data_IF_778466587160
#
_entry.id   IF_778466587160
#
_cell.length_a   1.000
_cell.length_b   1.000
_cell.length_c   1.000
_cell.angle_alpha   90.00
_cell.angle_beta   90.00
_cell.angle_gamma   90.00
#
_symmetry.space_group_name_H-M   'P 1'
#
loop_
_entity.id
_entity.type
_entity.pdbx_description
1 polymer ?
#
# COMPACT_ATOMS: atom_id res chain seq x y z
N UNK A 1 -3.30 -23.65 2.71
CA UNK A 1 -3.01 -22.85 2.20
C UNK A 1 -3.06 -21.54 3.31
N UNK A 2 -2.40 -20.41 3.15
CA UNK A 2 -1.76 -19.32 4.19
C UNK A 2 -3.16 -18.17 3.99
N UNK A 3 -3.17 -17.56 5.35
CA UNK A 3 -3.86 -16.16 5.10
C UNK A 3 -3.12 -15.50 5.33
N UNK A 4 -3.00 -14.10 4.46
CA UNK A 4 -2.41 -13.55 3.96
C UNK A 4 -2.68 -11.62 4.57
N UNK A 5 -2.04 -10.86 5.27
CA UNK A 5 -2.44 -9.74 5.58
C UNK A 5 -1.57 -9.01 4.72
N UNK A 6 -2.10 -8.07 4.27
CA UNK A 6 -0.68 -7.28 3.34
C UNK A 6 -0.90 -5.58 3.72
N UNK A 7 -0.59 -5.01 4.08
CA UNK A 7 -0.71 -3.04 4.94
C UNK A 7 -0.47 -2.44 3.25
N UNK A 8 -0.69 -1.57 3.33
CA UNK A 8 -1.08 -0.45 2.51
C UNK A 8 0.37 0.32 2.43
N UNK A 9 0.90 -0.18 1.62
CA UNK A 9 2.47 0.67 1.17
C UNK A 9 2.66 1.81 1.60
N UNK A 10 2.06 2.70 0.66
CA UNK A 10 1.94 4.24 0.78
C UNK A 10 0.06 4.55 0.28
N UNK A 11 -0.38 5.90 0.33
CA UNK A 11 -1.59 6.40 0.11
C UNK A 11 -1.09 6.47 -1.65
N UNK A 12 0.05 6.81 -1.97
CA UNK A 12 0.51 7.33 -2.70
C UNK A 12 1.29 7.36 -3.01
N UNK A 13 2.69 6.67 -3.99
CA UNK A 13 4.01 6.24 -4.05
C UNK A 13 4.30 6.72 -5.74
N UNK A 14 5.75 7.00 -6.52
CA UNK A 14 6.14 6.79 -7.07
C UNK A 14 6.47 4.81 -7.28
N UNK A 15 6.17 4.52 -8.20
CA UNK A 15 6.70 3.19 -9.01
C UNK A 15 7.65 3.47 -10.21
N UNK A 16 8.95 2.78 -9.54
CA UNK A 16 9.94 2.87 -10.71
C UNK A 16 10.10 1.66 -11.40
N UNK A 17 9.70 1.68 -13.20
CA UNK A 17 9.73 0.07 -13.87
C UNK A 17 10.63 0.78 -14.72
N UNK A 18 11.34 -0.68 -15.88
CA UNK A 18 12.07 -0.74 -16.43
C UNK A 18 11.59 -1.10 -17.99
N UNK A 19 11.60 -0.01 -18.83
CA UNK A 19 10.80 -0.25 -19.98
C UNK A 19 12.12 0.00 -21.09
N UNK A 20 11.95 -1.11 -21.89
CA UNK A 20 13.51 -1.40 -22.73
C UNK A 20 14.72 -0.78 -21.63
N UNK A 21 15.77 0.18 -22.46
CA UNK A 21 16.89 0.03 -21.74
C UNK A 21 16.52 1.65 -20.67
N UNK A 22 15.81 2.52 -20.86
CA UNK A 22 14.63 3.63 -19.65
C UNK A 22 14.73 3.05 -18.77
N UNK A 23 14.98 3.62 -17.50
CA UNK A 23 13.80 3.98 -16.40
C UNK A 23 12.81 4.84 -15.99
N UNK A 24 11.48 4.34 -15.88
CA UNK A 24 10.30 5.28 -16.05
C UNK A 24 9.83 5.32 -14.71
N UNK A 25 9.15 6.44 -14.04
CA UNK A 25 8.70 6.44 -12.88
C UNK A 25 7.17 6.83 -13.13
N UNK A 26 6.18 6.45 -12.43
CA UNK A 26 4.53 6.43 -12.72
C UNK A 26 4.10 6.67 -10.97
N UNK A 27 3.61 7.75 -10.71
CA UNK A 27 2.80 7.63 -9.40
C UNK A 27 1.50 6.97 -9.58
N UNK A 28 1.54 6.30 -8.65
CA UNK A 28 0.32 5.08 -8.45
C UNK A 28 -0.31 5.79 -7.18
N UNK A 29 -1.66 5.71 -7.14
CA UNK A 29 -2.55 5.23 -6.04
C UNK A 29 -3.28 4.38 -5.24
N UNK A 30 -3.11 4.64 -4.05
CA UNK A 30 -3.38 2.92 -3.62
C UNK A 30 -5.20 3.28 -3.92
N UNK A 31 -6.04 2.01 -4.25
CA UNK A 31 -7.11 1.89 -4.50
C UNK A 31 -8.26 2.83 -2.90
N UNK A 32 -8.05 2.28 -2.01
CA UNK A 32 -8.53 3.33 -0.97
C UNK A 32 -8.41 4.91 -1.05
N UNK A 33 -7.13 5.24 -1.17
CA UNK A 33 -7.12 6.74 -1.40
C UNK A 33 -7.75 7.37 -2.50
N UNK A 34 -7.29 6.65 -3.65
CA UNK A 34 -8.30 7.30 -4.99
C UNK A 34 -9.72 6.69 -4.58
N UNK A 35 -10.58 6.22 -4.22
CA UNK A 35 -11.85 6.57 -3.52
C UNK A 35 -11.97 7.38 -2.56
N UNK A 36 -11.53 7.50 -1.78
CA UNK A 36 -11.63 8.90 -1.15
C UNK A 36 -11.09 10.05 -1.43
N UNK A 37 -10.37 9.95 -2.48
CA UNK A 37 -10.39 11.93 -3.49
C UNK A 37 -11.70 11.72 -4.34
N UNK A 38 -12.40 10.81 -4.86
CA UNK A 38 -13.52 10.74 -5.68
C UNK A 38 -14.61 10.72 -5.29
N UNK A 39 -14.67 10.62 -3.70
CA UNK A 39 -15.87 11.00 -2.66
C UNK A 39 -15.48 12.57 -2.24
N UNK A 40 -14.57 13.26 -2.56
CA UNK A 40 -14.40 14.50 -2.54
C UNK A 40 -13.64 14.98 -1.38
N UNK A 41 -12.88 14.09 -0.50
CA UNK A 41 -11.96 14.04 0.32
C UNK A 41 -10.60 14.49 -0.23
N UNK A 42 -9.75 14.41 0.89
CA UNK A 42 -8.38 14.47 0.73
C UNK A 42 -7.36 13.05 1.30
N UNK A 43 -8.35 12.02 1.98
CA UNK A 43 -7.83 10.64 2.17
C UNK A 43 -6.59 11.00 2.97
N UNK A 44 -6.16 11.62 3.85
CA UNK A 44 -5.64 11.88 4.84
C UNK A 44 -5.30 11.27 6.16
N UNK A 45 -6.27 10.62 6.08
CA UNK A 45 -6.44 9.88 7.20
C UNK A 45 -6.37 8.28 7.08
N UNK A 46 -5.85 8.01 5.77
CA UNK A 46 -5.33 6.61 4.94
C UNK A 46 -3.75 6.57 5.65
N UNK A 47 -3.37 5.50 6.04
CA UNK A 47 -1.95 5.25 6.34
C UNK A 47 -1.38 4.24 5.69
N UNK A 48 0.11 4.49 5.85
CA UNK A 48 0.69 3.66 4.90
C UNK A 48 1.59 2.40 5.64
N UNK A 49 2.67 1.37 5.55
CA UNK A 49 3.03 0.67 6.41
C UNK A 49 4.44 1.34 7.24
N UNK A 50 5.03 2.43 6.75
CA UNK A 50 5.66 2.97 7.71
C UNK A 50 5.59 4.37 8.77
N UNK A 51 3.70 4.61 8.45
CA UNK A 51 3.25 6.02 9.27
C UNK A 51 2.69 5.08 10.76
N UNK A 52 2.53 3.41 11.03
CA UNK A 52 2.20 2.56 11.88
C UNK A 52 3.24 2.10 12.43
N UNK A 53 3.32 1.61 13.67
CA UNK A 53 4.18 1.27 14.14
C UNK A 53 4.76 0.00 14.33
N UNK A 54 5.80 -0.60 14.28
CA UNK A 54 5.91 -2.24 14.39
C UNK A 54 4.83 -3.05 15.47
N UNK A 55 4.49 -2.88 16.60
CA UNK A 55 4.10 -3.02 17.55
C UNK A 55 2.67 -2.96 17.05
N UNK A 56 1.82 -1.86 16.31
CA UNK A 56 0.91 -1.71 15.84
C UNK A 56 0.51 -2.77 14.91
N UNK A 57 1.57 -3.37 13.61
CA UNK A 57 1.47 -4.68 13.30
C UNK A 57 1.29 -5.85 13.71
N UNK A 58 2.14 -6.15 14.73
CA UNK A 58 1.83 -7.09 15.61
C UNK A 58 1.20 -7.07 16.08
N UNK A 59 0.00 -6.23 17.00
CA UNK A 59 -1.09 -6.42 16.87
C UNK A 59 -2.40 -6.45 16.67
N UNK A 60 -2.74 -5.93 15.00
CA UNK A 60 -3.30 -6.38 14.20
C UNK A 60 -3.15 -7.80 14.17
N UNK A 61 -1.97 -8.43 13.52
CA UNK A 61 -1.92 -9.81 13.48
C UNK A 61 -2.13 -10.88 14.67
N UNK A 62 -2.11 -10.61 15.83
CA UNK A 62 -2.24 -11.25 16.98
C UNK A 62 -4.06 -10.84 17.32
N UNK A 63 -4.42 -9.74 16.73
CA UNK A 63 -6.31 -9.76 16.96
C UNK A 63 -6.71 -10.90 15.67
N UNK A 64 -6.27 -10.88 14.41
CA UNK A 64 -7.07 -11.87 13.98
C UNK A 64 -6.50 -13.49 14.04
N UNK A 65 -5.18 -13.42 14.46
CA UNK A 65 -4.94 -15.12 14.79
C UNK A 65 -5.97 -15.28 15.64
N UNK A 66 -6.59 -14.81 16.25
CA UNK A 66 -7.26 -15.70 17.22
C UNK A 66 -8.50 -16.22 16.84
N UNK A 67 -8.89 -15.92 15.29
CA UNK A 67 -10.09 -16.01 13.91
C UNK A 67 -9.49 -17.16 13.07
N UNK A 68 -8.28 -17.14 13.08
CA UNK A 68 -7.14 -18.31 12.16
C UNK A 68 -6.88 -19.41 12.54
N UNK A 69 -6.94 -20.84 12.26
CA UNK A 69 -5.90 -21.96 12.92
C UNK A 69 -4.99 -22.11 11.93
N UNK A 70 -4.69 -21.27 10.36
CA UNK A 70 -3.47 -21.52 10.05
C UNK A 70 -3.03 -20.19 11.11
N UNK A 71 -1.08 -20.44 10.30
CA UNK A 71 -0.59 -19.25 10.56
C UNK A 71 -0.99 -18.06 9.62
N UNK A 72 -0.64 -16.86 9.89
CA UNK A 72 -1.05 -15.57 9.10
C UNK A 72 0.37 -14.92 8.42
N UNK A 73 0.14 -15.12 7.01
CA UNK A 73 1.61 -14.27 6.45
C UNK A 73 1.23 -13.14 6.75
N UNK A 74 2.10 -12.35 7.38
CA UNK A 74 1.95 -10.27 7.67
C UNK A 74 3.41 -10.21 7.58
N UNK A 75 3.68 -8.89 6.80
CA UNK A 75 5.03 -8.57 7.01
C UNK A 75 4.95 -7.04 8.44
N UNK A 76 5.72 -7.18 8.62
CA UNK A 76 5.85 -6.11 9.83
C UNK A 76 7.28 -5.12 9.36
N UNK A 77 7.01 -3.99 9.36
CA UNK A 77 7.86 -2.77 8.76
C UNK A 77 8.30 -2.59 9.95
N UNK A 78 9.99 -2.85 9.62
CA UNK A 78 10.73 -1.57 10.67
C UNK A 78 11.16 -0.49 10.43
N UNK A 79 11.42 0.74 10.87
CA UNK A 79 12.63 1.85 10.07
C UNK A 79 13.77 1.09 10.08
N UNK A 80 14.37 2.23 9.43
CA UNK A 80 16.17 1.32 9.29
C UNK A 80 16.56 1.29 10.36
N UNK A 81 16.33 2.03 10.90
CA UNK A 81 17.18 2.71 12.47
C UNK A 81 16.67 1.09 13.90
N UNK A 82 15.66 0.70 13.66
CA UNK A 82 14.74 -0.38 14.25
C UNK A 82 16.21 -1.17 14.98
N UNK A 83 16.19 -0.98 16.33
CA UNK A 83 17.03 -1.75 17.63
C UNK A 83 17.03 -3.35 17.61
N UNK A 84 17.78 -4.14 17.45
CA UNK A 84 17.99 -5.92 17.93
C UNK A 84 16.36 -5.65 19.17
N UNK A 85 16.97 -5.21 20.12
CA UNK A 85 16.16 -4.90 21.56
C UNK A 85 14.65 -4.79 21.48
N UNK A 86 14.58 -3.84 20.87
CA UNK A 86 13.22 -3.54 20.51
C UNK A 86 12.51 -4.32 19.26
N UNK A 87 12.79 -5.07 18.35
CA UNK A 87 12.49 -6.50 17.66
C UNK A 87 12.50 -7.60 18.68
N UNK A 88 13.33 -7.61 19.37
CA UNK A 88 13.60 -8.99 20.32
C UNK A 88 12.51 -8.56 21.58
N UNK A 89 12.37 -7.61 22.14
CA UNK A 89 10.62 -7.08 23.06
C UNK A 89 9.61 -7.61 22.64
N UNK A 90 9.08 -6.91 21.48
CA UNK A 90 7.95 -7.07 20.41
C UNK A 90 7.79 -8.24 20.37
N UNK A 91 8.79 -9.45 19.88
CA UNK A 91 8.59 -10.43 19.73
C UNK A 91 8.21 -11.80 20.82
N UNK A 92 8.93 -11.28 21.79
CA UNK A 92 7.95 -11.89 23.05
C UNK A 92 7.31 -11.67 23.41
N UNK A 93 6.71 -10.22 23.24
CA UNK A 93 5.15 -9.89 23.91
C UNK A 93 4.33 -10.44 23.33
N UNK A 94 4.44 -10.84 21.74
CA UNK A 94 3.56 -11.30 21.08
C UNK A 94 3.61 -12.83 20.20
N UNK A 95 4.52 -13.53 20.65
CA UNK A 95 4.83 -14.85 20.29
C UNK A 95 4.22 -15.78 21.02
N UNK A 96 3.35 -15.32 22.13
CA UNK A 96 1.85 -16.62 22.32
C UNK A 96 0.63 -16.48 21.64
N UNK A 97 0.81 -15.42 21.02
CA UNK A 97 -0.43 -15.44 20.16
C UNK A 97 -0.17 -14.97 18.64
N UNK A 98 1.04 -15.05 18.14
CA UNK A 98 1.67 -15.69 16.42
C UNK A 98 1.98 -16.75 16.72
N UNK A 99 1.52 -17.51 15.33
CA UNK A 99 2.21 -18.96 14.83
C UNK A 99 3.13 -18.52 13.83
N UNK A 100 3.55 -17.19 13.48
CA UNK A 100 4.84 -16.78 12.69
C UNK A 100 4.60 -15.73 12.42
N UNK A 101 5.94 -14.95 12.36
CA UNK A 101 6.40 -14.02 12.02
C UNK A 101 7.47 -13.22 10.88
N UNK A 102 7.09 -12.20 10.37
CA UNK A 102 7.49 -11.66 9.11
C UNK A 102 8.26 -10.27 9.41
N UNK A 103 9.52 -9.93 9.60
CA UNK A 103 9.69 -8.89 9.70
C UNK A 103 10.77 -8.48 8.11
N UNK A 104 10.79 -6.88 7.93
CA UNK A 104 11.23 -6.51 7.25
C UNK A 104 11.79 -4.65 7.27
N UNK A 105 13.20 -4.73 7.25
CA UNK A 105 14.00 -3.55 7.57
C UNK A 105 13.69 -2.57 6.71
N UNK A 106 13.60 -1.13 6.28
CA UNK A 106 13.65 -0.26 5.47
C UNK A 106 14.86 -0.12 5.06
N UNK A 107 15.29 -0.28 4.02
CA UNK A 107 16.40 0.04 2.85
C UNK A 107 17.04 -1.24 3.13
N UNK A 108 16.76 -2.09 3.26
CA UNK A 108 17.36 -3.45 3.30
C UNK A 108 17.81 -4.35 2.08
N UNK A 109 16.71 -3.72 1.04
CA UNK A 109 17.26 -3.93 -0.26
C UNK A 109 17.93 -2.65 -0.77
N UNK A 110 18.65 -2.80 -1.64
CA UNK A 110 19.66 -2.28 -2.19
C UNK A 110 19.09 -0.63 -3.14
N UNK A 111 17.53 -1.24 -3.61
CA UNK A 111 17.10 -0.52 -4.93
C UNK A 111 15.91 -0.86 -4.02
N UNK A 112 14.81 0.51 -3.58
CA UNK A 112 13.41 0.23 -3.59
C UNK A 112 12.79 0.59 -4.93
N UNK A 113 11.84 -0.72 -5.60
CA UNK A 113 11.05 0.27 -6.89
C UNK A 113 10.27 0.80 -6.08
N UNK A 114 9.72 1.27 -5.26
CA UNK A 114 8.69 2.06 -4.57
C UNK A 114 9.21 3.05 -3.61
N UNK A 115 8.45 3.93 -3.69
CA UNK A 115 9.14 5.13 -3.29
C UNK A 115 7.72 5.91 -2.72
N UNK A 116 7.58 5.94 -1.73
CA UNK A 116 6.26 6.96 -1.10
C UNK A 116 6.36 8.29 -1.10
N UNK A 117 5.22 8.71 -1.60
CA UNK A 117 5.00 10.10 -1.62
C UNK A 117 4.26 10.90 -0.33
N UNK A 118 4.78 12.01 0.11
CA UNK A 118 4.13 12.36 1.19
C UNK A 118 2.61 12.93 1.00
N UNK A 119 1.67 13.30 1.75
CA UNK A 119 0.57 14.11 1.44
C UNK A 119 0.87 15.37 1.71
N UNK A 120 1.08 16.03 0.97
CA UNK A 120 1.51 17.59 1.00
C UNK A 120 0.05 17.90 -0.21
N UNK A 121 -0.39 19.66 0.48
CA UNK A 121 -1.73 19.70 -0.73
C UNK A 121 -0.54 20.04 -2.49
N UNK A 122 0.07 19.74 -2.79
CA UNK A 122 0.91 19.75 -4.39
C UNK A 122 0.52 18.31 -4.88
N UNK A 123 0.81 17.56 -3.68
CA UNK A 123 0.99 15.72 -4.33
C UNK A 123 -0.61 15.16 -4.39
N UNK A 124 -1.52 15.99 -3.29
CA UNK A 124 -2.53 15.38 -3.57
C UNK A 124 -3.11 16.37 -4.22
N UNK A 125 -3.33 17.22 -4.76
CA UNK A 125 -3.64 18.29 -6.05
C UNK A 125 -3.62 17.05 -7.53
N UNK A 126 -2.00 16.82 -7.46
CA UNK A 126 -1.62 15.90 -8.86
C UNK A 126 -2.44 14.74 -8.64
N UNK A 127 -2.93 13.70 -7.67
CA UNK A 127 -3.13 12.78 -7.27
C UNK A 127 -4.86 12.86 -7.85
N UNK A 128 -5.65 13.75 -7.44
CA UNK A 128 -6.67 14.33 -7.73
C UNK A 128 -7.12 14.80 -9.11
N UNK A 129 -6.08 15.31 -9.98
CA UNK A 129 -5.88 15.42 -11.61
C UNK A 129 -5.76 14.06 -12.41
N UNK A 130 -4.79 13.18 -11.50
CA UNK A 130 -4.99 11.74 -12.38
C UNK A 130 -5.97 11.31 -12.43
N UNK A 131 -6.87 10.76 -11.37
CA UNK A 131 -8.09 10.54 -10.77
C UNK A 131 -9.13 11.32 -11.88
N UNK A 132 -9.04 12.19 -11.77
CA UNK A 132 -10.10 13.06 -12.86
C UNK A 132 -9.93 12.64 -14.66
N UNK A 133 -8.32 12.86 -14.57
CA UNK A 133 -8.05 12.18 -16.27
C UNK A 133 -8.82 10.98 -16.48
N UNK A 134 -8.53 9.90 -15.12
CA UNK A 134 -8.63 8.12 -15.52
C UNK A 134 -10.06 8.18 -15.75
N UNK A 135 -10.92 9.27 -15.10
CA UNK A 135 -12.80 9.26 -14.95
C UNK A 135 -13.05 9.38 -16.46
N UNK A 136 -12.55 10.94 -16.73
CA UNK A 136 -13.04 11.28 -17.84
C UNK A 136 -12.30 10.44 -19.45
N UNK A 137 -11.38 9.61 -19.25
CA UNK A 137 -11.31 8.65 -19.91
C UNK A 137 -11.50 7.45 -20.13
N UNK A 138 -12.51 7.17 -19.04
CA UNK A 138 -13.68 5.67 -18.76
C UNK A 138 -14.78 5.97 -19.53
N UNK A 139 -15.51 6.98 -19.14
CA UNK A 139 -16.61 7.31 -19.26
C UNK A 139 -16.22 7.99 -21.53
N UNK A 140 -15.44 8.28 -21.35
CA UNK A 140 -14.92 8.07 -23.42
C UNK A 140 -14.83 7.03 -24.24
N UNK A 141 -14.26 5.66 -23.43
CA UNK A 141 -14.24 4.01 -23.67
C UNK A 141 -15.48 3.85 -23.47
N UNK A 142 -16.20 4.11 -22.30
CA UNK A 142 -17.33 3.23 -22.46
C UNK A 142 -18.70 4.07 -23.47
N UNK A 143 -18.73 5.10 -23.19
CA UNK A 143 -19.12 6.24 -24.45
C UNK A 143 -19.29 5.62 -25.62
N UNK A 144 -17.81 5.36 -26.18
CA UNK A 144 -17.73 4.44 -27.46
C UNK A 144 -18.48 3.55 -27.93
N UNK A 145 -19.32 2.39 -26.83
CA UNK A 145 -19.78 0.89 -27.17
C UNK A 145 -21.38 1.84 -27.22
N UNK A 146 -21.77 1.33 -28.19
CA UNK A 146 -23.16 1.21 -28.89
C UNK A 146 -23.92 0.40 -28.27
N UNK A 147 -25.22 0.62 -27.77
CA UNK A 147 -25.99 -0.07 -27.16
C UNK A 147 -26.28 -1.85 -28.07
N UNK A 148 -25.63 -2.09 -29.34
CA UNK A 148 -25.94 -2.75 -30.35
C UNK A 148 -24.49 -3.79 -30.07
N UNK A 149 -23.61 -3.44 -29.46
CA UNK A 149 -22.44 -4.28 -28.96
C UNK A 149 -21.08 -3.76 -30.11
N UNK A 150 -21.50 -2.73 -30.77
CA UNK A 150 -20.47 -2.87 -31.69
C UNK A 150 -19.22 -1.81 -31.32
N UNK A 151 -17.85 -1.89 -30.72
CA UNK A 151 -17.00 -1.04 -29.98
C UNK A 151 -15.85 -1.01 -31.16
N UNK A 152 -16.09 0.52 -31.72
CA UNK A 152 -15.74 1.02 -32.77
C UNK A 152 -14.31 1.04 -32.62
N UNK A 153 -13.55 0.59 -33.57
CA UNK A 153 -12.03 -0.10 -33.95
C UNK A 153 -11.24 1.38 -33.75
#
# INVERSE_FOLDING_TARGET
ASTGIEPIFAPMYNRRYREGNTWKSQMVLDPMFKEALVEGGEGRHIVGSYDITPEQHMAVQACIQKYVDNAISKTINLPNDASHEVVSKMALKYAPYLKGMTVYRAGSKGMEPLEALPLTDENIAKAKELVANEQAEAERVMGSCTIDGECGA
#
